data_IF_542924826654
#
_entry.id   IF_542924826654
#
_cell.length_a   1.000
_cell.length_b   1.000
_cell.length_c   1.000
_cell.angle_alpha   90.00
_cell.angle_beta   90.00
_cell.angle_gamma   90.00
#
_symmetry.space_group_name_H-M   'P 1'
#
loop_
_entity.id
_entity.type
_entity.pdbx_description
1 polymer ?
#
# COMPACT_ATOMS: atom_id res chain seq x y z
N UNK A 1 -19.99 1.36 -7.40
CA UNK A 1 -18.60 1.44 -8.10
C UNK A 1 -18.92 1.76 -9.53
N UNK A 2 -17.99 3.22 -9.40
CA UNK A 2 -17.71 2.99 -11.09
C UNK A 2 -16.11 2.52 -11.77
N UNK A 3 -16.43 1.34 -12.99
CA UNK A 3 -15.36 1.06 -12.96
C UNK A 3 -14.01 1.62 -14.21
N UNK A 4 -13.24 2.10 -12.95
CA UNK A 4 -11.97 2.53 -13.21
C UNK A 4 -11.17 1.19 -13.89
N UNK A 5 -10.85 1.72 -15.37
CA UNK A 5 -10.07 0.40 -16.11
C UNK A 5 -9.13 1.01 -15.17
N UNK A 6 -8.27 -0.10 -14.77
CA UNK A 6 -6.54 0.20 -14.03
C UNK A 6 -5.83 0.31 -14.95
N UNK A 7 -4.99 1.01 -14.98
CA UNK A 7 -3.97 1.63 -16.43
C UNK A 7 -3.02 -0.15 -16.46
N UNK A 8 -2.68 -0.52 -17.67
CA UNK A 8 -1.67 -0.41 -17.75
C UNK A 8 -0.11 -0.17 -17.60
N UNK A 9 0.48 -0.22 -16.42
CA UNK A 9 1.71 0.47 -16.24
C UNK A 9 2.91 -0.04 -16.57
N UNK A 10 2.91 -1.48 -17.64
CA UNK A 10 4.30 -2.16 -17.78
C UNK A 10 5.07 -2.83 -16.46
N UNK A 11 5.79 -2.69 -16.77
CA UNK A 11 7.02 -3.36 -15.65
C UNK A 11 7.47 -2.95 -14.26
N UNK A 12 7.30 -3.36 -13.08
CA UNK A 12 7.12 -2.53 -12.37
C UNK A 12 8.47 -2.90 -11.22
N UNK A 13 9.31 -2.13 -10.72
CA UNK A 13 10.47 -2.53 -9.87
C UNK A 13 10.29 -2.01 -7.91
N UNK A 14 10.18 -2.89 -7.54
CA UNK A 14 10.29 -2.32 -5.79
C UNK A 14 11.30 -1.34 -5.77
N UNK A 15 10.96 -0.48 -5.30
CA UNK A 15 12.20 0.92 -4.65
C UNK A 15 12.64 0.78 -3.43
N UNK A 16 13.86 0.91 -3.66
CA UNK A 16 14.71 0.33 -2.29
C UNK A 16 15.96 1.87 -1.96
N UNK A 17 16.18 2.13 -0.86
CA UNK A 17 17.12 2.65 -0.70
C UNK A 17 18.55 2.85 -1.39
N UNK A 18 18.54 1.60 -1.51
CA UNK A 18 20.15 1.63 -2.12
C UNK A 18 20.39 2.04 -3.33
N UNK A 19 19.26 1.97 -4.12
CA UNK A 19 19.06 2.41 -5.35
C UNK A 19 18.80 3.99 -6.15
N UNK A 20 18.62 4.80 -4.58
CA UNK A 20 18.65 6.22 -4.75
C UNK A 20 19.39 7.22 -5.71
N UNK A 21 20.64 6.97 -5.43
CA UNK A 21 21.35 7.32 -5.79
C UNK A 21 21.65 7.49 -7.36
N UNK A 22 21.92 6.39 -7.83
CA UNK A 22 21.25 5.61 -9.20
C UNK A 22 20.39 6.02 -9.86
N UNK A 23 19.44 5.92 -9.58
CA UNK A 23 18.31 6.54 -9.62
C UNK A 23 17.56 8.13 -10.25
N UNK A 24 18.05 8.43 -9.10
CA UNK A 24 17.99 10.32 -9.33
C UNK A 24 19.05 10.73 -10.55
N UNK A 25 20.21 9.74 -10.36
CA UNK A 25 21.53 10.30 -11.63
C UNK A 25 20.96 10.05 -13.21
N UNK A 26 21.13 8.37 -12.80
CA UNK A 26 21.14 7.68 -14.18
C UNK A 26 19.46 7.95 -14.99
N UNK A 27 18.42 7.98 -13.97
CA UNK A 27 17.04 8.27 -14.51
C UNK A 27 16.69 6.69 -15.14
N UNK A 28 16.55 5.75 -15.09
CA UNK A 28 16.93 4.40 -15.45
C UNK A 28 15.22 4.17 -16.25
N UNK A 29 15.10 3.12 -17.87
CA UNK A 29 14.00 3.06 -18.15
C UNK A 29 12.97 1.95 -17.45
N UNK A 30 12.09 2.39 -16.50
CA UNK A 30 11.79 1.83 -15.27
C UNK A 30 10.56 2.16 -15.81
N UNK A 31 9.01 1.44 -16.14
CA UNK A 31 7.78 2.23 -16.35
C UNK A 31 6.91 2.91 -15.02
N UNK A 32 7.31 2.07 -13.35
CA UNK A 32 6.76 2.74 -12.38
C UNK A 32 7.90 1.45 -11.41
N UNK A 33 7.62 1.90 -10.08
CA UNK A 33 7.90 1.80 -8.79
C UNK A 33 6.82 1.74 -8.04
N UNK A 34 7.34 0.10 -7.13
CA UNK A 34 6.13 0.16 -5.73
C UNK A 34 7.31 0.76 -4.32
N UNK A 35 6.58 1.02 -3.58
CA UNK A 35 6.98 1.75 -2.46
C UNK A 35 5.88 0.54 -1.02
N UNK A 36 6.85 0.26 0.06
CA UNK A 36 6.45 0.66 0.89
C UNK A 36 5.61 1.53 1.35
N UNK A 37 4.29 1.49 1.68
CA UNK A 37 3.38 2.49 2.29
C UNK A 37 3.79 2.76 3.31
N UNK A 38 3.96 2.20 4.55
CA UNK A 38 4.30 2.32 5.89
C UNK A 38 5.89 3.30 6.01
N UNK A 39 6.29 2.92 4.71
CA UNK A 39 7.79 3.27 5.46
C UNK A 39 8.01 4.88 4.84
N UNK A 40 6.51 5.72 3.80
CA UNK A 40 6.37 6.90 3.62
C UNK A 40 5.28 7.45 4.51
N UNK A 41 4.53 7.00 5.44
CA UNK A 41 3.64 7.43 6.41
C UNK A 41 4.13 8.40 7.77
N UNK A 42 4.80 9.24 6.88
CA UNK A 42 5.80 9.75 7.96
C UNK A 42 5.38 11.38 8.15
N UNK A 43 5.67 12.12 9.17
CA UNK A 43 5.29 13.32 9.19
C UNK A 43 6.23 14.18 8.10
N UNK A 44 7.75 13.80 8.00
CA UNK A 44 8.50 14.56 6.73
C UNK A 44 9.88 13.99 6.72
N UNK A 45 10.50 14.72 6.25
CA UNK A 45 12.26 13.80 6.54
C UNK A 45 12.74 13.69 5.21
N UNK A 46 13.41 12.71 4.86
CA UNK A 46 14.47 11.88 3.66
C UNK A 46 13.75 11.18 2.90
N UNK A 47 12.93 10.14 4.16
CA UNK A 47 11.82 9.46 3.23
C UNK A 47 10.72 10.23 1.95
N UNK A 48 10.10 11.25 2.50
CA UNK A 48 9.00 11.96 1.40
C UNK A 48 10.27 13.10 1.10
N UNK A 49 11.04 13.75 1.04
CA UNK A 49 12.36 14.18 -0.05
C UNK A 49 12.31 13.80 -1.25
N UNK A 50 12.87 12.03 -1.01
CA UNK A 50 13.11 10.86 -1.84
C UNK A 50 11.89 11.00 -3.03
N UNK A 51 10.78 10.57 -1.77
CA UNK A 51 9.73 9.91 -2.68
C UNK A 51 9.38 11.32 -3.68
N UNK A 52 9.37 12.53 -3.30
CA UNK A 52 8.89 13.50 -3.93
C UNK A 52 10.24 13.47 -5.25
N UNK A 53 11.11 13.31 -5.06
CA UNK A 53 11.85 13.08 -6.24
C UNK A 53 12.09 11.95 -7.40
N UNK A 54 11.63 10.56 -6.78
CA UNK A 54 10.78 9.70 -7.81
C UNK A 54 9.35 10.10 -8.32
N UNK A 55 8.73 10.94 -7.91
CA UNK A 55 7.37 11.41 -8.48
C UNK A 55 7.61 12.15 -9.76
N UNK A 56 8.75 13.20 -9.52
CA UNK A 56 9.25 13.97 -10.57
C UNK A 56 9.40 13.11 -11.90
N UNK A 57 9.56 11.91 -11.85
CA UNK A 57 10.44 11.26 -13.57
C UNK A 57 9.44 9.99 -14.01
N UNK A 58 8.85 9.31 -12.46
CA UNK A 58 8.15 7.67 -11.81
C UNK A 58 6.75 7.58 -11.71
N UNK A 59 5.54 6.75 -12.15
CA UNK A 59 4.69 6.85 -11.53
C UNK A 59 5.23 6.05 -10.54
N UNK A 60 4.08 6.02 -9.15
CA UNK A 60 4.43 5.19 -7.80
C UNK A 60 3.40 4.36 -7.85
N UNK A 61 3.47 3.13 -7.30
CA UNK A 61 2.27 2.11 -6.84
C UNK A 61 2.44 1.52 -5.27
N UNK A 62 1.31 2.00 -4.17
CA UNK A 62 1.52 1.45 -3.19
C UNK A 62 1.30 0.73 -2.60
N UNK A 63 2.16 -0.64 -1.81
CA UNK A 63 1.94 -1.70 -1.04
C UNK A 63 2.02 -1.85 -0.13
N UNK A 64 0.90 -2.07 1.22
CA UNK A 64 0.98 -2.05 2.20
C UNK A 64 1.50 -3.81 2.89
N UNK A 65 1.84 -3.57 4.27
CA UNK A 65 2.75 -4.43 4.82
C UNK A 65 1.89 -5.06 6.33
N UNK A 66 1.30 -3.82 6.58
CA UNK A 66 0.93 -3.85 7.92
C UNK A 66 -0.74 -3.54 8.46
N UNK A 67 -1.47 -3.73 7.41
CA UNK A 67 -2.95 -3.97 7.56
C UNK A 67 -3.66 -5.00 8.34
N UNK A 68 -2.87 -6.18 8.12
CA UNK A 68 -3.48 -7.60 8.56
C UNK A 68 -4.98 -7.66 8.94
N UNK A 69 -5.23 -7.62 7.37
CA UNK A 69 -6.82 -7.24 7.29
C UNK A 69 -7.73 -8.64 8.10
N UNK A 70 -6.91 -9.72 8.26
CA UNK A 70 -8.06 -10.83 9.36
C UNK A 70 -7.79 -10.72 10.17
N UNK A 71 -7.02 -10.09 11.29
CA UNK A 71 -7.06 -9.76 12.45
C UNK A 71 -8.54 -9.79 12.93
N UNK A 72 -9.02 -9.19 14.10
CA UNK A 72 -10.07 -9.52 15.16
C UNK A 72 -9.88 -8.11 15.35
N UNK A 73 -9.51 -7.62 15.50
CA UNK A 73 -9.43 -5.62 15.92
C UNK A 73 -10.09 -4.91 14.90
N UNK A 74 -10.89 -3.75 15.01
CA UNK A 74 -11.55 -3.06 14.64
C UNK A 74 -10.29 -2.25 13.39
N UNK A 75 -10.90 -2.29 12.28
CA UNK A 75 -10.61 -1.43 11.07
C UNK A 75 -9.39 -0.21 11.70
N UNK A 76 -8.41 0.18 11.63
CA UNK A 76 -8.02 1.57 12.12
C UNK A 76 -7.87 2.32 10.89
N UNK A 77 -8.70 3.28 11.31
CA UNK A 77 -9.37 4.46 10.59
C UNK A 77 -8.12 5.53 10.32
N UNK A 78 -7.00 5.57 11.44
CA UNK A 78 -6.15 6.63 11.46
C UNK A 78 -5.04 5.92 10.53
N UNK A 79 -4.84 4.52 10.48
CA UNK A 79 -4.23 4.16 9.69
C UNK A 79 -4.44 4.34 7.83
N UNK A 80 -5.45 3.89 7.82
CA UNK A 80 -6.46 4.59 6.60
C UNK A 80 -6.09 5.83 6.04
N UNK A 81 -6.23 6.35 6.91
CA UNK A 81 -6.28 8.26 6.72
C UNK A 81 -5.10 8.73 5.96
N UNK A 82 -3.78 7.91 6.56
CA UNK A 82 -2.48 8.41 5.98
C UNK A 82 -2.12 7.34 4.99
N UNK A 83 -2.87 6.49 4.92
CA UNK A 83 -2.54 5.88 3.81
C UNK A 83 -3.47 6.62 2.54
N UNK A 84 -4.35 7.32 2.51
CA UNK A 84 -4.98 8.04 1.54
C UNK A 84 -4.54 9.18 1.59
N UNK A 85 -3.61 9.29 2.72
CA UNK A 85 -3.02 11.11 2.11
C UNK A 85 -1.97 11.15 1.52
N UNK A 86 -1.16 9.69 1.54
CA UNK A 86 -0.48 8.92 0.69
C UNK A 86 -0.25 9.02 -0.82
N UNK A 87 -1.62 8.60 -0.70
CA UNK A 87 -2.75 8.20 -2.45
C UNK A 87 -2.67 9.61 -2.88
N UNK A 88 -3.24 10.13 -2.12
CA UNK A 88 -3.23 11.34 -2.85
C UNK A 88 -2.14 12.39 -3.09
N UNK A 89 -0.73 11.97 -2.57
CA UNK A 89 0.73 12.41 -2.84
C UNK A 89 1.20 11.58 -4.04
N UNK A 90 0.95 10.41 -4.09
CA UNK A 90 1.33 9.64 -5.01
C UNK A 90 0.60 9.66 -6.48
N UNK A 91 -0.61 9.90 -6.36
CA UNK A 91 -1.56 9.72 -7.40
C UNK A 91 -1.73 8.02 -8.25
N UNK A 92 -1.13 7.19 -6.98
CA UNK A 92 -1.55 6.07 -7.20
C UNK A 92 -2.44 5.28 -7.84
N UNK A 93 -2.10 4.53 -8.76
CA UNK A 93 -4.06 4.16 -9.66
C UNK A 93 -4.59 3.11 -8.74
N UNK A 94 -3.99 1.95 -7.39
CA UNK A 94 -4.70 1.04 -6.64
C UNK A 94 -3.54 1.22 -5.35
N UNK A 95 -4.40 0.72 -4.63
CA UNK A 95 -3.36 -0.27 -3.56
C UNK A 95 -3.28 -1.86 -3.15
N UNK A 96 -2.32 -2.40 -3.05
CA UNK A 96 -2.63 -3.79 -2.32
C UNK A 96 -2.09 -4.05 -1.16
N UNK A 97 -2.51 -4.77 -0.43
CA UNK A 97 -2.19 -5.19 0.71
C UNK A 97 -2.19 -7.18 1.00
N UNK A 98 -1.59 -7.66 1.91
CA UNK A 98 -1.25 -9.20 1.99
C UNK A 98 -3.06 -9.07 2.73
N UNK A 99 -3.04 -10.72 2.14
CA UNK A 99 -4.36 -11.30 3.24
C UNK A 99 -3.94 -11.98 4.35
N UNK A 100 -3.53 -10.80 5.34
CA UNK A 100 -3.10 -11.88 6.42
C UNK A 100 -3.14 -11.57 7.87
N UNK A 101 -2.97 -12.62 8.61
CA UNK A 101 -3.21 -11.47 10.47
C UNK A 101 -2.15 -11.38 10.80
N UNK A 102 -1.97 -10.22 12.23
CA UNK A 102 -0.66 -9.80 12.69
C UNK A 102 -1.00 -9.02 13.44
N UNK A 103 -2.40 -8.55 13.99
CA UNK A 103 -3.10 -7.58 15.06
C UNK A 103 -3.70 -8.18 16.13
N UNK A 104 -3.50 -7.73 17.12
CA UNK A 104 -4.48 -8.27 18.76
C UNK A 104 -3.75 -7.55 19.50
N UNK A 105 -4.93 -6.63 20.00
CA UNK A 105 -5.14 -5.54 21.25
C UNK A 105 -3.73 -5.57 22.15
N UNK A 106 -2.86 -4.45 21.25
CA UNK A 106 -2.00 -3.79 21.68
C UNK A 106 -0.52 -5.10 21.16
N UNK A 107 -0.62 -5.53 20.46
CA UNK A 107 0.26 -6.07 19.83
C UNK A 107 0.48 -6.38 18.65
N UNK A 108 1.33 -5.96 17.46
CA UNK A 108 1.64 -5.96 16.37
C UNK A 108 2.36 -7.05 15.73
N UNK A 109 2.41 -8.00 15.47
CA UNK A 109 3.33 -9.20 14.54
C UNK A 109 3.73 -8.44 13.41
N UNK A 110 5.23 -8.03 13.55
CA UNK A 110 6.11 -8.63 11.57
C UNK A 110 5.36 -9.51 10.91
N UNK A 111 5.50 -10.47 11.28
CA UNK A 111 5.25 -11.96 10.70
C UNK A 111 3.74 -11.47 9.91
N UNK A 112 3.67 -11.79 8.85
CA UNK A 112 2.27 -12.56 7.60
C UNK A 112 1.67 -13.69 8.51
N UNK A 113 0.77 -13.43 9.35
CA UNK A 113 0.05 -14.87 9.67
C UNK A 113 -0.98 -15.45 9.03
N UNK A 114 -0.96 -16.44 9.04
CA UNK A 114 -2.54 -16.99 7.84
C UNK A 114 -3.77 -17.38 8.79
N UNK A 115 -4.60 -17.20 7.31
CA UNK A 115 -5.73 -17.12 8.20
C UNK A 115 -6.24 -18.17 7.86
N UNK A 116 -7.11 -19.01 8.41
CA UNK A 116 -7.95 -20.01 8.46
C UNK A 116 -8.70 -20.37 6.82
N UNK A 117 -8.90 -21.26 6.16
CA UNK A 117 -9.61 -21.23 4.97
C UNK A 117 -10.94 -21.91 5.23
N UNK A 118 -11.73 -20.77 5.65
CA UNK A 118 -13.06 -21.11 6.04
C UNK A 118 -14.36 -19.65 5.17
N UNK A 119 -15.61 -20.22 5.34
CA UNK A 119 -16.24 -19.39 4.17
C UNK A 119 -16.75 -17.93 5.44
N UNK A 120 -16.64 -18.16 6.83
CA UNK A 120 -16.82 -17.41 8.01
C UNK A 120 -15.48 -16.33 7.46
N UNK A 121 -14.23 -16.87 7.23
CA UNK A 121 -12.80 -15.86 7.60
C UNK A 121 -12.92 -15.00 5.70
N UNK A 122 -13.59 -16.03 4.95
CA UNK A 122 -13.64 -15.34 4.01
C UNK A 122 -14.50 -14.25 3.36
N UNK A 123 -16.00 -14.07 4.07
CA UNK A 123 -16.76 -13.24 4.71
C UNK A 123 -16.68 -12.14 5.38
N UNK A 124 -16.04 -12.04 6.33
CA UNK A 124 -14.93 -11.25 7.18
C UNK A 124 -14.06 -10.44 6.64
N UNK A 125 -13.05 -11.11 5.66
CA UNK A 125 -12.13 -10.38 4.83
C UNK A 125 -12.95 -9.50 3.82
N UNK A 126 -13.88 -10.32 3.29
CA UNK A 126 -14.39 -9.51 2.25
C UNK A 126 -15.49 -8.21 2.59
N UNK A 127 -15.81 -8.37 3.50
CA UNK A 127 -16.76 -7.23 4.07
C UNK A 127 -15.85 -6.03 4.71
N UNK A 128 -14.83 -6.20 5.28
CA UNK A 128 -13.62 -5.37 5.26
C UNK A 128 -13.01 -4.52 4.08
N UNK A 129 -12.53 -5.12 3.07
CA UNK A 129 -12.04 -5.20 2.14
C UNK A 129 -13.07 -4.04 1.03
N UNK A 130 -14.44 -4.29 1.05
CA UNK A 130 -15.50 -2.92 0.79
C UNK A 130 -15.52 -2.02 1.60
N UNK A 131 -15.14 -2.23 2.86
CA UNK A 131 -15.28 -0.99 3.62
C UNK A 131 -13.90 -0.27 3.24
N UNK A 132 -12.71 -0.77 3.04
CA UNK A 132 -11.18 -0.36 2.98
C UNK A 132 -11.62 0.36 1.46
N UNK A 133 -11.99 -0.32 0.63
CA UNK A 133 -12.28 0.12 -0.83
C UNK A 133 -13.03 1.78 -0.94
N UNK A 134 -13.91 1.36 -0.21
CA UNK A 134 -14.79 2.41 -0.41
C UNK A 134 -14.63 3.57 0.31
N UNK A 135 -13.34 3.53 1.58
CA UNK A 135 -12.61 4.75 1.94
C UNK A 135 -11.74 5.46 1.08
N UNK A 136 -10.64 4.53 0.75
CA UNK A 136 -9.51 4.84 -0.32
C UNK A 136 -10.19 5.66 -1.84
N UNK A 137 -11.35 5.35 -2.30
CA UNK A 137 -11.90 5.15 -3.18
C UNK A 137 -10.96 4.64 -4.84
N UNK A 138 -10.70 4.08 -4.60
CA UNK A 138 -9.10 2.94 -5.13
C UNK A 138 -9.54 1.79 -5.27
N UNK A 139 -9.69 1.14 -6.76
CA UNK A 139 -9.20 -0.40 -6.47
C UNK A 139 -8.07 -0.61 -5.40
N UNK A 140 -8.64 -1.80 -4.73
CA UNK A 140 -8.22 -2.35 -3.70
C UNK A 140 -7.59 -3.56 -3.92
N UNK A 141 -6.22 -4.20 -3.35
CA UNK A 141 -5.87 -6.08 -3.66
C UNK A 141 -5.70 -6.89 -2.49
N UNK A 142 -5.65 -8.07 -2.59
CA UNK A 142 -5.08 -8.87 -1.24
C UNK A 142 -4.55 -9.52 -1.81
#
# INVERSE_FOLDING_TARGET
MTNKKIPNLGIGVGLRPVHYEEIFRDKPDIDWFEIISENFMVDGGKPLENLAKILESYPVVQHGVSLAIGSPDPLDFNYLKKLKDLAAITKTPWISDHLSWGKLAGAHYHDLLPLPYTKDVINYVAERARIIQDYLELPFAL
#
